data_IF_681926142754
#
_entry.id   IF_681926142754
#
_cell.length_a   1.000
_cell.length_b   1.000
_cell.length_c   1.000
_cell.angle_alpha   90.00
_cell.angle_beta   90.00
_cell.angle_gamma   90.00
#
_symmetry.space_group_name_H-M   'P 1'
#
loop_
_entity.id
_entity.type
_entity.pdbx_description
1 polymer ?
#
# COMPACT_ATOMS: atom_id res chain seq x y z
N UNK A 1 8.52 1.78 10.33
CA UNK A 1 7.86 0.47 9.30
C UNK A 1 6.93 -0.41 10.54
N UNK A 2 6.98 -0.18 11.79
CA UNK A 2 5.84 -1.04 12.61
C UNK A 2 4.61 -0.22 12.76
N UNK A 3 4.80 1.08 12.42
CA UNK A 3 3.53 1.76 12.34
C UNK A 3 2.79 1.76 11.24
N UNK A 4 3.33 1.80 10.22
CA UNK A 4 2.87 0.53 8.70
C UNK A 4 2.42 -0.56 8.87
N UNK A 5 2.95 -1.32 9.73
CA UNK A 5 2.44 -2.37 10.19
C UNK A 5 1.09 -2.42 10.96
N UNK A 6 0.93 -1.60 11.68
CA UNK A 6 -0.16 -1.52 12.35
C UNK A 6 -1.65 -1.07 11.27
N UNK A 7 -1.47 0.39 10.38
CA UNK A 7 -1.97 0.27 9.19
C UNK A 7 -2.39 -1.60 8.75
N UNK A 8 -1.78 -2.14 7.82
CA UNK A 8 -1.98 -3.13 7.75
C UNK A 8 -2.61 -4.16 8.72
N UNK A 9 -2.41 -4.39 9.86
CA UNK A 9 -3.57 -4.91 10.56
C UNK A 9 -4.95 -4.61 10.59
N UNK A 10 -4.97 -3.29 10.53
CA UNK A 10 -6.48 -2.58 10.45
C UNK A 10 -6.89 -2.42 9.20
N UNK A 11 -5.98 -2.81 8.08
CA UNK A 11 -6.69 -3.16 6.78
C UNK A 11 -7.22 -4.97 6.80
N UNK A 12 -6.19 -5.79 7.64
CA UNK A 12 -6.78 -6.93 7.57
C UNK A 12 -8.08 -7.42 8.43
N UNK A 13 -8.57 -6.45 9.56
CA UNK A 13 -9.64 -6.73 10.16
C UNK A 13 -10.91 -5.97 9.46
N UNK A 14 -10.00 -4.98 8.48
CA UNK A 14 -11.37 -4.09 8.15
C UNK A 14 -11.01 -4.24 6.53
N UNK A 15 -11.15 -5.53 5.86
CA UNK A 15 -10.68 -5.07 4.24
C UNK A 15 -11.94 -4.68 3.32
N UNK A 16 -13.01 -4.09 3.95
CA UNK A 16 -13.97 -3.21 2.58
C UNK A 16 -13.82 -1.84 3.17
N UNK A 17 -12.97 -1.53 4.03
CA UNK A 17 -12.65 0.23 4.59
C UNK A 17 -12.53 1.07 3.44
N UNK A 18 -13.29 2.49 3.52
CA UNK A 18 -13.41 3.14 2.56
C UNK A 18 -12.05 4.08 3.02
N UNK A 19 -11.81 4.96 1.68
CA UNK A 19 -11.01 5.65 1.76
C UNK A 19 -11.00 6.90 2.51
N UNK A 20 -12.54 7.34 3.45
CA UNK A 20 -12.37 7.59 4.69
C UNK A 20 -11.78 7.64 5.97
N UNK A 21 -11.72 6.32 6.35
CA UNK A 21 -11.67 5.77 7.13
C UNK A 21 -9.76 5.24 6.92
N UNK A 22 -9.88 5.01 5.81
CA UNK A 22 -8.51 4.56 5.13
C UNK A 22 -7.34 5.79 5.37
N UNK A 23 -8.02 7.02 5.06
CA UNK A 23 -6.65 8.26 5.61
C UNK A 23 -7.30 8.89 6.92
N UNK A 24 -8.07 8.48 7.92
CA UNK A 24 -7.99 9.01 8.88
C UNK A 24 -6.67 8.08 10.05
N UNK A 25 -6.82 6.78 9.41
CA UNK A 25 -5.84 5.95 10.15
C UNK A 25 -4.81 6.34 9.77
N UNK A 26 -5.16 6.32 8.47
CA UNK A 26 -3.26 6.62 7.72
C UNK A 26 -2.66 8.17 8.00
N UNK A 27 -3.52 8.98 8.51
CA UNK A 27 -2.91 10.06 9.04
C UNK A 27 -2.39 10.28 9.92
N UNK A 28 -2.50 9.53 11.24
CA UNK A 28 -1.40 9.23 12.15
C UNK A 28 -0.50 8.87 12.21
N UNK A 29 0.17 8.23 10.72
CA UNK A 29 1.18 7.73 10.77
C UNK A 29 2.29 9.15 10.02
N UNK A 30 1.97 10.15 9.63
CA UNK A 30 2.59 11.31 9.17
C UNK A 30 2.71 12.59 10.12
N UNK A 31 3.23 12.17 11.45
CA UNK A 31 3.90 13.30 12.29
C UNK A 31 5.20 13.80 11.86
N UNK A 32 5.79 14.74 12.44
CA UNK A 32 6.24 15.96 12.42
C UNK A 32 7.99 15.15 11.83
N UNK A 33 8.08 13.92 12.33
CA UNK A 33 8.96 12.77 12.30
C UNK A 33 9.44 11.83 11.13
N UNK A 34 8.09 11.95 10.73
CA UNK A 34 7.82 10.54 9.36
C UNK A 34 8.38 11.51 8.22
N UNK A 35 8.91 10.09 7.77
CA UNK A 35 9.50 10.42 6.56
C UNK A 35 8.72 10.07 5.33
N UNK A 36 7.72 9.87 5.49
CA UNK A 36 6.48 9.37 4.74
C UNK A 36 6.05 10.17 3.96
N UNK A 37 5.92 10.33 2.58
CA UNK A 37 5.19 10.80 1.68
C UNK A 37 4.06 10.62 1.42
N UNK A 38 3.78 9.15 1.16
CA UNK A 38 2.52 8.54 0.98
C UNK A 38 2.61 7.62 1.59
N UNK A 39 1.29 6.86 2.05
CA UNK A 39 0.74 5.39 2.07
C UNK A 39 -0.57 5.43 0.64
N UNK A 40 -0.20 4.58 -0.17
CA UNK A 40 -1.45 3.72 -1.06
C UNK A 40 -1.83 2.38 -0.20
N UNK A 41 -3.12 2.00 -0.88
CA UNK A 41 -3.53 0.88 -0.06
C UNK A 41 -4.36 0.39 -2.17
N UNK A 42 -3.79 -0.95 -2.17
CA UNK A 42 -4.27 -1.34 -3.21
C UNK A 42 -4.94 -2.65 -3.68
N UNK A 43 -6.05 -3.05 -3.19
CA UNK A 43 -7.17 -3.99 -3.25
C UNK A 43 -6.68 -4.80 -4.58
N UNK A 44 -6.07 -5.51 -4.75
CA UNK A 44 -5.86 -6.70 -6.40
C UNK A 44 -5.27 -6.06 -7.02
N UNK A 45 -4.32 -5.43 -6.03
CA UNK A 45 -3.21 -4.71 -6.88
C UNK A 45 -3.43 -3.31 -8.08
N UNK A 46 -4.93 -2.69 -7.91
CA UNK A 46 -5.19 -1.64 -8.18
C UNK A 46 -5.42 -0.08 -7.14
N UNK A 47 -4.67 0.13 -6.81
CA UNK A 47 -4.36 1.29 -6.09
C UNK A 47 -6.07 2.50 -6.02
N UNK A 48 -6.49 2.32 -4.90
CA UNK A 48 -7.75 2.56 -4.49
C UNK A 48 -8.21 3.53 -3.30
N UNK A 49 -6.97 3.10 -2.17
CA UNK A 49 -6.85 4.03 -1.51
C UNK A 49 -5.52 4.76 -1.17
N UNK A 50 -5.58 6.27 -0.71
CA UNK A 50 -4.35 7.06 -0.90
C UNK A 50 -4.45 8.04 0.54
N UNK A 51 -3.16 8.13 1.05
CA UNK A 51 -2.93 9.82 1.87
C UNK A 51 -1.44 9.98 1.38
N UNK A 52 -1.51 10.92 1.79
CA UNK A 52 -1.97 11.90 1.92
C UNK A 52 -2.77 11.94 0.19
N UNK A 53 -4.05 12.43 -0.01
CA UNK A 53 -4.75 12.53 -1.52
C UNK A 53 -3.74 13.89 -2.16
N UNK A 54 -4.22 14.92 -1.69
CA UNK A 54 -3.25 16.03 -2.29
C UNK A 54 -2.05 15.89 -2.91
N UNK A 55 -2.00 16.00 -4.11
CA UNK A 55 -1.02 15.79 -4.79
C UNK A 55 -0.86 14.22 -4.83
N UNK A 56 -1.03 13.33 -5.19
CA UNK A 56 -1.09 12.20 -5.39
C UNK A 56 -2.21 11.37 -5.75
N UNK A 57 -3.23 12.37 -6.16
CA UNK A 57 -4.11 11.29 -7.42
C UNK A 57 -3.73 10.75 -8.48
N UNK A 58 -2.94 11.23 -8.82
CA UNK A 58 -2.43 10.50 -10.23
C UNK A 58 -2.09 9.01 -9.90
N UNK A 59 -2.34 8.93 -8.73
CA UNK A 59 -1.70 7.45 -8.53
C UNK A 59 -3.18 6.37 -8.25
N UNK A 60 -4.50 6.94 -7.81
CA UNK A 60 -5.48 6.16 -8.09
C UNK A 60 -5.62 5.66 -9.36
N UNK A 61 -6.01 4.45 -9.22
CA UNK A 61 -6.40 3.43 -10.57
C UNK A 61 -5.14 2.63 -11.00
N UNK A 62 -3.85 3.19 -10.54
CA UNK A 62 -2.51 2.55 -11.29
C UNK A 62 -3.02 1.25 -10.75
N UNK A 63 -3.12 0.18 -11.78
CA UNK A 63 -2.50 -1.16 -11.86
C UNK A 63 -1.48 -1.65 -11.84
N UNK A 64 -1.12 -2.06 -10.89
CA UNK A 64 0.70 -2.87 -10.44
C UNK A 64 1.13 -3.79 -11.45
N UNK A 65 -0.43 -4.53 -11.94
CA UNK A 65 0.11 -5.84 -13.06
C UNK A 65 -0.03 -4.98 -14.71
N UNK A 66 0.06 -3.51 -14.64
CA UNK A 66 0.39 -2.99 -16.34
C UNK A 66 1.90 -2.38 -16.21
N UNK A 67 1.84 -1.68 -14.86
CA UNK A 67 2.64 -0.71 -14.64
C UNK A 67 4.16 -1.18 -14.69
N UNK A 68 5.19 -1.74 -15.54
CA UNK A 68 5.88 -2.29 -16.19
C UNK A 68 6.97 -1.95 -14.82
N UNK A 69 7.31 -0.61 -14.83
CA UNK A 69 8.26 0.23 -13.56
C UNK A 69 8.36 -0.60 -11.62
N UNK A 70 6.62 -0.92 -12.14
CA UNK A 70 6.10 -1.40 -10.83
C UNK A 70 6.06 -2.93 -10.23
N UNK A 71 5.57 -3.63 -11.33
CA UNK A 71 5.18 -4.95 -11.34
C UNK A 71 6.10 -5.86 -10.78
N UNK A 72 7.42 -5.93 -10.94
CA UNK A 72 7.81 -7.16 -10.63
C UNK A 72 7.78 -7.13 -9.15
N UNK A 73 8.11 -5.73 -8.12
CA UNK A 73 8.11 -5.59 -6.86
C UNK A 73 7.05 -5.81 -6.28
N UNK A 74 5.77 -5.60 -7.25
CA UNK A 74 4.54 -5.48 -6.65
C UNK A 74 4.27 -7.52 -6.50
N UNK A 75 4.23 -7.92 -7.46
CA UNK A 75 3.85 -9.30 -7.41
C UNK A 75 5.39 -10.48 -6.22
N UNK A 76 6.54 -10.06 -6.32
CA UNK A 76 6.76 -10.53 -5.31
C UNK A 76 6.28 -10.20 -4.04
N UNK A 77 5.91 -9.06 -4.06
CA UNK A 77 5.91 -9.40 -2.38
C UNK A 77 4.06 -9.76 -2.06
N UNK A 78 3.37 -9.91 -3.39
CA UNK A 78 2.37 -10.87 -3.17
C UNK A 78 2.85 -12.04 -3.26
N UNK A 79 3.36 -12.69 -3.80
CA UNK A 79 3.84 -14.30 -4.12
C UNK A 79 4.88 -14.51 -2.73
N UNK A 80 5.68 -13.89 -2.34
CA UNK A 80 6.79 -14.08 -1.34
C UNK A 80 6.02 -14.09 -0.18
N UNK A 81 4.93 -13.36 0.28
CA UNK A 81 3.57 -13.16 1.08
C UNK A 81 5.26 -12.40 2.54
N UNK A 82 5.80 -11.20 1.62
CA UNK A 82 6.88 -10.87 2.33
C UNK A 82 6.78 -9.57 2.26
N UNK A 83 7.22 -8.15 3.19
CA UNK A 83 7.57 -7.33 2.36
C UNK A 83 8.42 -6.85 1.76
N UNK A 84 8.75 -6.38 0.78
CA UNK A 84 9.50 -5.90 -0.50
C UNK A 84 9.95 -4.69 -0.35
N UNK A 85 10.94 -4.09 -0.40
CA UNK A 85 11.77 -2.67 -0.69
C UNK A 85 11.96 -2.75 -1.89
N UNK A 86 11.35 -1.66 -2.65
CA UNK A 86 11.84 -1.54 -4.08
C UNK A 86 12.09 -0.03 -3.67
N UNK A 87 13.50 0.27 -4.74
CA UNK A 87 14.05 1.60 -5.12
C UNK A 87 15.83 1.60 -5.30
N UNK A 88 15.67 2.97 -5.66
CA UNK A 88 15.11 4.06 -6.34
C UNK A 88 14.58 4.17 -7.34
N UNK A 89 13.09 4.28 -7.13
CA UNK A 89 12.06 4.51 -8.62
C UNK A 89 11.79 5.50 -8.98
N UNK A 90 11.39 6.03 -10.52
CA UNK A 90 10.58 6.98 -10.41
C UNK A 90 9.40 6.97 -10.24
N UNK A 91 8.45 7.99 -9.20
CA UNK A 91 7.25 7.59 -8.65
C UNK A 91 6.43 8.37 -9.59
N UNK A 92 4.88 7.73 -9.76
CA UNK A 92 3.74 8.17 -11.10
C UNK A 92 3.68 9.57 -10.11
N UNK A 93 3.41 9.97 -8.87
CA UNK A 93 3.23 11.62 -8.75
C UNK A 93 4.81 12.46 -9.08
N UNK A 94 6.08 12.37 -9.38
CA UNK A 94 6.80 12.56 -9.18
C UNK A 94 7.83 12.47 -8.33
N UNK A 95 9.12 13.10 -8.75
CA UNK A 95 10.32 12.46 -7.66
C UNK A 95 10.79 11.16 -7.87
N UNK A 96 11.71 10.89 -7.16
CA UNK A 96 12.43 9.71 -6.39
C UNK A 96 12.60 8.99 -5.28
N UNK A 97 12.10 7.70 -5.23
CA UNK A 97 11.86 7.69 -3.73
C UNK A 97 12.04 5.76 -3.73
N UNK A 98 11.94 5.65 -2.49
CA UNK A 98 11.83 3.79 -1.80
C UNK A 98 10.79 3.61 -1.60
N UNK A 99 10.07 2.44 -1.80
CA UNK A 99 8.45 1.75 -1.92
C UNK A 99 9.09 0.66 -0.94
N UNK A 100 8.12 0.92 0.46
CA UNK A 100 8.16 -0.54 1.09
C UNK A 100 6.71 -1.26 0.78
N UNK A 101 6.68 -2.10 -0.04
CA UNK A 101 5.82 -2.88 -0.56
C UNK A 101 5.23 -4.19 1.05
N UNK A 102 3.93 -3.78 1.65
CA UNK A 102 3.64 -4.94 2.48
C UNK A 102 2.41 -5.67 2.04
N UNK A 103 2.45 -6.91 1.74
CA UNK A 103 1.01 -7.83 1.01
C UNK A 103 0.55 -7.98 2.43
N UNK A 104 -0.72 -7.79 1.89
CA UNK A 104 -1.88 -8.01 2.97
C UNK A 104 -2.87 -9.23 2.99
N UNK A 105 -3.12 -10.60 3.71
CA UNK A 105 -3.67 -11.83 3.47
C UNK A 105 -5.20 -11.66 4.58
N UNK A 106 -5.94 -11.81 4.22
CA UNK A 106 -7.41 -11.90 5.38
C UNK A 106 -7.65 -12.93 5.04
N UNK A 107 -7.99 -13.73 6.49
CA UNK A 107 -8.56 -14.78 7.26
C UNK A 107 -9.22 -15.01 6.73
N UNK A 108 -10.06 -16.02 5.93
CA UNK A 108 -11.06 -16.77 5.55
C UNK A 108 -12.12 -17.69 7.01
N UNK A 109 -13.73 -17.82 6.71
CA UNK A 109 -14.19 -18.66 8.09
C UNK A 109 -13.86 -19.61 7.25
N UNK A 110 -13.17 -20.51 6.53
CA UNK A 110 -13.17 -22.11 5.84
C UNK A 110 -11.35 -22.42 6.42
N UNK A 111 -10.65 -21.62 7.33
CA UNK A 111 -9.26 -21.67 7.29
C UNK A 111 -8.26 -21.16 6.18
N UNK A 112 -7.34 -20.79 6.39
CA UNK A 112 -6.57 -20.00 5.42
C UNK A 112 -6.70 -18.90 5.41
N UNK A 113 -6.43 -17.90 4.24
CA UNK A 113 -6.73 -16.90 4.03
C UNK A 113 -6.04 -16.23 2.42
N UNK A 114 -7.31 -14.90 2.34
CA UNK A 114 -7.42 -14.60 0.56
C UNK A 114 -6.53 -13.64 0.59
N UNK A 115 -5.42 -13.12 -0.46
CA UNK A 115 -4.69 -11.84 -0.98
C UNK A 115 -5.61 -11.08 -1.08
N UNK A 116 -5.76 -9.62 -0.46
CA UNK A 116 -5.96 -8.69 -0.36
C UNK A 116 -5.65 -7.38 -1.48
N UNK A 117 -4.44 -7.13 -1.31
CA UNK A 117 -3.69 -6.56 -2.39
C UNK A 117 -2.48 -6.05 -1.36
N UNK A 118 -1.98 -4.88 -1.57
CA UNK A 118 -0.42 -4.80 -1.58
C UNK A 118 -0.99 -2.99 -0.52
N UNK A 119 -0.41 -2.75 0.43
CA UNK A 119 -0.10 -1.33 1.07
C UNK A 119 1.46 -1.11 0.63
N UNK A 120 1.32 0.38 -0.01
CA UNK A 120 2.50 0.86 -0.51
C UNK A 120 3.14 2.31 0.42
N UNK A 121 4.33 1.79 0.88
CA UNK A 121 4.92 3.41 1.94
C UNK A 121 5.90 3.76 1.31
N UNK A 122 5.65 5.05 0.83
CA UNK A 122 7.00 5.86 0.05
C UNK A 122 7.13 7.18 1.02
#
# INVERSE_FOLDING_TARGET
LQLVQGLASAVTTEPYMGQQRFAALAANLFNEKSQLRNIAGAPDLVISLMYPMKGNEKALGLDYRKNEAQRMAALRARDQRALVLAGPVDLVQGGRGFIGRIPIFVPTVGGGDRFWGILSAV
#
